data_IF_922527797188
#
_entry.id   IF_922527797188
#
_cell.length_a   1.000
_cell.length_b   1.000
_cell.length_c   1.000
_cell.angle_alpha   90.00
_cell.angle_beta   90.00
_cell.angle_gamma   90.00
#
_symmetry.space_group_name_H-M   'P 1'
#
loop_
_entity.id
_entity.type
_entity.pdbx_description
1 polymer ?
#
# COMPACT_ATOMS: atom_id res chain seq x y z
N UNK A 1 84.11 52.67 26.37
CA UNK A 1 83.40 53.31 25.39
C UNK A 1 83.09 52.99 24.12
N UNK A 2 82.41 53.46 23.35
CA UNK A 2 81.20 52.95 22.38
C UNK A 2 80.53 52.25 22.49
N UNK A 3 79.26 52.26 22.72
CA UNK A 3 78.20 52.32 21.60
C UNK A 3 78.30 51.11 20.68
N UNK A 4 77.49 50.30 21.56
CA UNK A 4 75.84 50.58 21.27
C UNK A 4 75.26 49.49 19.89
N UNK A 5 75.04 48.72 19.41
CA UNK A 5 73.58 48.27 18.51
C UNK A 5 73.52 46.75 18.77
N UNK A 6 71.91 46.56 19.23
CA UNK A 6 71.10 45.64 19.48
C UNK A 6 70.48 45.84 17.84
N UNK A 7 70.74 44.34 18.05
CA UNK A 7 69.87 43.94 15.97
C UNK A 7 69.22 42.89 16.90
N UNK A 8 67.84 43.17 16.52
CA UNK A 8 66.52 42.44 17.36
C UNK A 8 66.95 41.27 16.02
N UNK A 9 66.85 40.11 15.88
CA UNK A 9 66.39 38.58 14.98
C UNK A 9 64.63 38.72 15.02
N UNK A 10 64.14 39.47 14.57
CA UNK A 10 62.72 39.01 14.26
C UNK A 10 62.39 37.74 13.47
N UNK A 11 62.34 36.89 14.12
CA UNK A 11 61.41 36.17 14.00
C UNK A 11 60.22 36.28 13.20
N UNK A 12 60.45 36.16 11.58
CA UNK A 12 58.63 36.31 10.96
C UNK A 12 58.26 35.31 11.09
N UNK A 13 57.24 35.08 12.32
CA UNK A 13 56.49 33.93 12.46
C UNK A 13 55.27 34.41 11.21
N UNK A 14 55.32 33.69 10.51
CA UNK A 14 53.77 33.36 9.39
C UNK A 14 53.05 32.88 10.27
N UNK A 15 52.09 33.77 10.80
CA UNK A 15 50.75 33.24 10.98
C UNK A 15 49.99 33.28 9.73
N UNK A 16 50.00 31.97 9.43
CA UNK A 16 48.71 32.14 8.33
C UNK A 16 47.40 31.84 9.09
N UNK A 17 47.08 33.03 9.07
CA UNK A 17 45.28 33.28 9.85
C UNK A 17 44.82 31.91 8.32
N UNK A 18 44.68 30.60 8.87
CA UNK A 18 43.62 29.92 7.79
C UNK A 18 42.36 30.77 7.79
N UNK A 19 42.44 31.82 7.12
CA UNK A 19 40.47 31.81 6.71
C UNK A 19 40.11 30.16 5.87
N UNK A 20 39.80 29.78 6.39
CA UNK A 20 38.70 29.07 6.55
C UNK A 20 37.66 29.66 6.18
N UNK A 21 37.10 29.96 4.75
CA UNK A 21 35.74 30.30 4.31
C UNK A 21 34.48 29.67 5.19
N UNK A 22 34.08 30.06 6.26
CA UNK A 22 33.33 29.29 7.55
C UNK A 22 32.68 27.97 6.24
N UNK A 23 32.76 27.05 6.72
CA UNK A 23 31.68 26.10 6.50
C UNK A 23 30.83 26.49 6.57
N UNK A 24 29.38 27.65 5.90
CA UNK A 24 28.18 28.11 6.20
C UNK A 24 27.32 27.40 5.38
N UNK A 25 27.36 25.48 6.75
CA UNK A 25 26.23 24.66 6.29
C UNK A 25 25.08 25.32 6.33
N UNK A 26 24.45 26.17 6.91
CA UNK A 26 23.20 26.71 6.78
C UNK A 26 22.81 28.20 6.10
N UNK A 27 23.16 28.78 5.23
CA UNK A 27 22.66 30.16 4.85
C UNK A 27 21.66 30.26 4.87
N UNK A 28 20.56 31.39 5.38
CA UNK A 28 19.80 31.75 5.67
C UNK A 28 18.63 31.50 4.23
N UNK A 29 19.89 32.04 3.34
CA UNK A 29 19.05 32.01 2.11
C UNK A 29 18.53 30.84 1.19
N UNK A 30 17.56 30.36 0.84
CA UNK A 30 17.22 29.10 0.42
C UNK A 30 18.38 28.81 -1.03
N UNK A 31 19.11 28.63 -1.48
CA UNK A 31 19.99 28.17 -2.07
C UNK A 31 18.96 26.83 -2.90
N UNK A 32 18.95 27.11 -4.74
CA UNK A 32 18.01 25.90 -5.36
C UNK A 32 19.54 24.71 -5.32
N UNK A 33 18.66 24.01 -4.65
CA UNK A 33 19.31 22.39 -4.41
C UNK A 33 19.90 22.09 -5.65
N UNK A 34 18.91 22.08 -7.20
CA UNK A 34 19.32 21.73 -8.46
C UNK A 34 20.88 22.68 -8.86
N UNK A 35 21.68 23.13 -8.07
CA UNK A 35 22.18 23.97 -8.75
C UNK A 35 23.96 22.91 -8.37
N UNK A 36 23.51 22.34 -7.05
CA UNK A 36 24.56 21.72 -6.55
C UNK A 36 24.51 20.03 -6.94
N UNK A 37 23.06 19.42 -7.06
CA UNK A 37 23.07 18.08 -7.17
C UNK A 37 22.39 18.12 -8.74
N UNK A 38 22.56 17.51 -9.68
CA UNK A 38 21.80 17.07 -10.80
C UNK A 38 21.82 15.46 -10.82
N UNK A 39 20.34 15.03 -11.58
CA UNK A 39 20.09 13.87 -12.18
C UNK A 39 19.44 14.27 -13.42
N UNK A 40 20.21 13.96 -14.47
CA UNK A 40 19.23 14.57 -15.82
C UNK A 40 18.18 12.85 -15.96
N UNK A 41 17.41 12.72 -16.92
CA UNK A 41 16.81 11.51 -17.59
C UNK A 41 17.37 10.68 -17.72
N UNK A 42 18.49 10.84 -18.52
CA UNK A 42 19.38 9.19 -19.07
C UNK A 42 20.18 8.57 -17.48
N UNK A 43 20.83 9.70 -17.18
CA UNK A 43 21.60 8.71 -15.67
C UNK A 43 20.02 8.50 -14.64
N UNK A 44 19.25 8.90 -14.39
CA UNK A 44 17.84 8.52 -13.79
C UNK A 44 17.97 7.10 -14.50
N UNK A 45 17.62 6.71 -16.11
CA UNK A 45 17.09 5.76 -16.64
C UNK A 45 18.08 4.54 -16.15
N UNK A 46 19.92 5.14 -16.43
CA UNK A 46 20.68 4.11 -15.80
C UNK A 46 20.46 3.70 -14.71
N UNK A 47 20.18 4.65 -13.61
CA UNK A 47 20.65 4.23 -12.13
C UNK A 47 19.64 3.04 -12.23
N UNK A 48 17.77 3.84 -12.60
CA UNK A 48 16.91 3.11 -11.92
C UNK A 48 16.79 1.46 -12.92
N UNK A 49 17.46 1.06 -13.95
CA UNK A 49 17.41 0.49 -14.29
C UNK A 49 16.54 0.11 -15.38
N UNK A 50 15.65 1.00 -15.66
CA UNK A 50 14.43 0.73 -16.10
C UNK A 50 14.73 0.10 -17.56
N UNK A 51 15.23 -0.35 -18.16
CA UNK A 51 15.58 -1.53 -19.38
C UNK A 51 14.63 -3.01 -18.44
N UNK A 52 15.37 -3.58 -17.43
CA UNK A 52 15.12 -4.05 -16.96
C UNK A 52 13.61 -4.68 -16.53
N UNK A 53 13.07 -3.51 -16.39
CA UNK A 53 11.52 -3.30 -15.78
C UNK A 53 10.56 -2.83 -16.95
N UNK A 54 11.43 -2.72 -18.30
CA UNK A 54 10.78 -2.40 -19.29
C UNK A 54 9.25 -0.79 -18.97
N UNK A 55 10.35 -0.13 -18.29
CA UNK A 55 9.86 1.42 -18.21
C UNK A 55 10.87 2.57 -18.89
N UNK A 56 10.33 3.70 -18.89
CA UNK A 56 10.85 4.67 -19.32
C UNK A 56 10.77 5.99 -18.59
N UNK A 57 11.65 6.77 -18.13
CA UNK A 57 11.70 7.90 -17.25
C UNK A 57 11.41 8.91 -18.31
N UNK A 58 10.23 9.61 -18.24
CA UNK A 58 9.66 11.13 -18.30
C UNK A 58 10.23 11.98 -18.25
N UNK A 59 10.27 12.76 -16.72
CA UNK A 59 10.50 13.35 -16.51
C UNK A 59 11.93 13.32 -15.19
N UNK A 60 12.65 14.04 -14.62
CA UNK A 60 13.39 14.19 -13.63
C UNK A 60 12.92 15.89 -13.23
N UNK A 61 12.36 15.88 -11.77
CA UNK A 61 12.40 17.01 -11.07
C UNK A 61 12.75 17.37 -9.62
N UNK A 62 13.37 18.30 -9.06
CA UNK A 62 13.01 18.71 -7.39
C UNK A 62 11.66 17.78 -6.73
N UNK A 63 11.50 17.06 -6.10
CA UNK A 63 10.99 16.25 -5.07
C UNK A 63 9.97 17.91 -4.00
N UNK A 64 9.22 17.76 -3.80
CA UNK A 64 9.12 18.92 -2.64
C UNK A 64 9.61 18.43 -1.46
N UNK A 65 10.05 17.17 -1.26
CA UNK A 65 10.64 16.97 -0.19
C UNK A 65 12.34 17.22 -0.20
N UNK A 66 12.66 18.10 -0.04
CA UNK A 66 14.08 18.69 0.09
C UNK A 66 15.26 17.26 0.06
N UNK A 67 16.25 17.24 -0.90
CA UNK A 67 17.26 16.56 -0.62
C UNK A 67 16.78 15.18 -1.27
N UNK A 68 15.74 15.08 -2.52
CA UNK A 68 15.11 13.80 -3.47
C UNK A 68 14.79 15.09 -4.72
N UNK A 69 15.54 13.70 -5.25
CA UNK A 69 15.01 14.18 -7.01
C UNK A 69 13.25 13.11 -7.03
N UNK A 70 12.20 13.59 -7.81
CA UNK A 70 11.03 13.05 -8.41
C UNK A 70 11.50 12.94 -9.80
N UNK A 71 11.45 11.33 -9.81
CA UNK A 71 11.48 10.65 -11.32
C UNK A 71 10.35 10.10 -11.68
N UNK A 72 9.32 10.51 -12.83
CA UNK A 72 8.51 10.17 -13.33
C UNK A 72 9.07 8.66 -14.46
N UNK A 73 8.41 8.09 -14.04
CA UNK A 73 8.62 6.59 -14.96
C UNK A 73 6.79 6.34 -15.51
N UNK A 74 7.34 6.10 -16.89
CA UNK A 74 6.04 5.13 -17.84
C UNK A 74 6.36 3.94 -18.05
N UNK A 75 5.56 3.35 -18.08
CA UNK A 75 5.03 1.85 -18.22
C UNK A 75 4.19 1.23 -18.80
N UNK A 76 3.91 1.59 -20.13
CA UNK A 76 2.82 1.11 -20.78
C UNK A 76 2.01 2.15 -20.52
N UNK A 77 0.81 2.10 -19.93
CA UNK A 77 0.08 3.67 -19.72
C UNK A 77 0.24 4.06 -17.95
N UNK A 78 1.30 2.78 -17.58
CA UNK A 78 0.99 3.45 -16.07
C UNK A 78 1.81 4.50 -15.98
N UNK A 79 2.19 5.05 -14.93
CA UNK A 79 3.05 6.24 -14.44
C UNK A 79 2.86 5.93 -13.09
N UNK A 80 4.40 5.83 -12.65
CA UNK A 80 4.45 5.39 -11.42
C UNK A 80 5.66 6.36 -11.44
N UNK A 81 5.51 7.55 -10.30
CA UNK A 81 6.52 7.94 -9.21
C UNK A 81 7.54 7.51 -8.24
N UNK A 82 8.42 7.93 -8.19
CA UNK A 82 9.45 7.34 -7.67
C UNK A 82 10.20 8.54 -6.75
N UNK A 83 11.28 8.43 -6.17
CA UNK A 83 12.04 9.60 -5.84
C UNK A 83 13.08 8.82 -5.15
N UNK A 84 14.65 9.68 -5.62
CA UNK A 84 16.06 9.53 -5.34
C UNK A 84 16.69 10.41 -4.75
N UNK A 85 17.04 10.03 -3.69
CA UNK A 85 17.96 10.82 -2.72
C UNK A 85 19.43 11.48 -3.87
N UNK A 86 19.56 12.45 -3.22
CA UNK A 86 21.04 13.27 -3.91
C UNK A 86 22.40 12.60 -4.04
N UNK A 87 22.25 11.43 -2.84
CA UNK A 87 23.67 10.87 -3.17
C UNK A 87 23.15 9.34 -4.13
N UNK A 88 22.26 9.75 -4.73
CA UNK A 88 21.76 8.37 -5.59
C UNK A 88 21.92 6.92 -5.21
N UNK A 89 21.39 7.18 -3.60
CA UNK A 89 21.68 5.26 -3.22
C UNK A 89 20.55 4.84 -2.85
N UNK A 90 19.45 5.65 -2.60
CA UNK A 90 18.21 4.83 -2.16
C UNK A 90 16.92 5.38 -2.78
N UNK A 91 16.36 4.83 -3.25
CA UNK A 91 14.75 4.79 -4.20
C UNK A 91 14.06 4.48 -3.05
N UNK A 92 13.02 5.82 -2.92
CA UNK A 92 11.70 5.93 -2.17
C UNK A 92 10.76 5.45 -3.42
N UNK A 93 9.54 4.57 -2.79
CA UNK A 93 8.12 4.41 -4.12
C UNK A 93 7.35 5.68 -3.39
N UNK A 94 5.90 5.65 -4.52
CA UNK A 94 5.09 6.48 -3.61
C UNK A 94 5.34 7.85 -4.16
N UNK A 95 4.04 8.43 -3.67
CA UNK A 95 4.03 10.23 -4.08
C UNK A 95 3.94 10.66 -2.31
N UNK A 96 4.48 11.97 -2.50
CA UNK A 96 4.70 12.76 -1.13
C UNK A 96 3.10 13.51 -1.30
N UNK A 97 2.20 13.71 -0.40
CA UNK A 97 0.82 14.40 -0.19
C UNK A 97 1.58 15.28 1.30
N UNK A 98 1.53 16.99 0.84
CA UNK A 98 1.67 18.06 1.29
C UNK A 98 0.80 18.19 2.43
N UNK A 99 1.44 18.37 3.40
CA UNK A 99 0.55 18.71 5.37
C UNK A 99 -0.89 19.55 4.70
N UNK A 100 -1.04 20.68 4.36
CA UNK A 100 -1.85 20.94 3.08
C UNK A 100 -3.09 20.75 2.46
N UNK A 101 -2.35 19.49 2.32
CA UNK A 101 -3.65 18.69 1.28
C UNK A 101 -3.74 17.33 1.51
N UNK A 102 -3.48 17.09 3.40
CA UNK A 102 -4.19 16.23 3.92
C UNK A 102 -5.47 16.72 4.36
N UNK A 103 -6.60 16.60 3.05
CA UNK A 103 -8.01 16.71 4.16
C UNK A 103 -8.53 15.68 4.76
N UNK A 104 -9.76 15.50 5.00
CA UNK A 104 -10.19 14.50 5.81
C UNK A 104 -10.22 13.33 4.88
N UNK A 105 -9.92 12.17 5.63
CA UNK A 105 -9.62 10.66 5.00
C UNK A 105 -10.86 10.49 3.84
N UNK A 106 -10.76 10.48 2.44
CA UNK A 106 -11.50 10.03 1.48
C UNK A 106 -12.66 8.99 1.42
N UNK A 107 -13.86 9.44 2.05
CA UNK A 107 -15.03 9.16 2.54
C UNK A 107 -15.17 7.31 1.66
N UNK A 108 -14.87 6.12 2.14
CA UNK A 108 -15.17 5.07 1.68
C UNK A 108 -15.70 5.01 0.06
N UNK A 109 -15.54 4.90 -0.80
CA UNK A 109 -16.12 4.49 -2.37
C UNK A 109 -17.27 3.49 -1.84
N UNK A 110 -18.38 4.09 -2.38
CA UNK A 110 -19.34 2.80 -2.22
C UNK A 110 -20.09 2.34 -3.25
N UNK A 111 -21.06 1.55 -2.98
CA UNK A 111 -21.38 0.33 -4.28
C UNK A 111 -22.57 0.15 -3.81
N UNK A 112 -23.16 0.23 -4.69
CA UNK A 112 -25.06 -0.36 -4.74
C UNK A 112 -25.35 -1.80 -4.25
N UNK A 113 -25.12 -2.14 -2.71
CA UNK A 113 -25.36 -3.45 -1.91
C UNK A 113 -26.73 -4.53 -2.88
N UNK A 114 -27.66 -3.48 -3.21
CA UNK A 114 -28.47 -4.18 -3.73
C UNK A 114 -28.52 -4.65 -5.01
N UNK A 115 -27.36 -4.42 -6.21
CA UNK A 115 -27.20 -5.25 -6.89
C UNK A 115 -25.95 -6.11 -6.65
N UNK A 116 -25.88 -6.65 -5.67
CA UNK A 116 -24.37 -7.81 -5.16
C UNK A 116 -25.47 -8.81 -4.66
N UNK A 117 -25.71 -10.49 -5.17
CA UNK A 117 -26.28 -11.46 -5.21
C UNK A 117 -25.84 -12.22 -3.58
N UNK A 118 -26.46 -12.21 -3.09
CA UNK A 118 -26.43 -13.33 -1.69
C UNK A 118 -26.34 -14.12 -1.79
N UNK A 119 -27.12 -15.37 -2.53
CA UNK A 119 -27.23 -16.44 -2.82
C UNK A 119 -25.73 -16.96 -3.04
N UNK A 120 -25.82 -17.97 -2.54
CA UNK A 120 -24.51 -19.24 -2.89
C UNK A 120 -23.47 -18.46 -1.76
N UNK A 121 -23.57 -17.81 -1.06
CA UNK A 121 -22.60 -16.99 -0.41
C UNK A 121 -22.17 -18.12 0.91
N UNK A 122 -20.90 -18.29 1.16
CA UNK A 122 -20.66 -19.04 2.66
C UNK A 122 -21.11 -17.99 3.63
N UNK A 123 -22.09 -18.20 4.55
CA UNK A 123 -22.00 -17.78 5.58
C UNK A 123 -21.64 -18.23 7.05
N UNK A 124 -20.98 -17.12 7.49
CA UNK A 124 -20.78 -16.83 8.93
C UNK A 124 -21.49 -16.02 9.44
N UNK A 125 -22.42 -16.64 10.59
CA UNK A 125 -23.20 -15.92 11.61
C UNK A 125 -25.09 -16.29 11.22
N UNK A 126 -25.81 -16.22 11.94
CA UNK A 126 -26.79 -15.86 11.40
C UNK A 126 -27.48 -15.37 10.37
N UNK A 127 -27.82 -15.92 9.03
CA UNK A 127 -28.24 -15.59 8.05
C UNK A 127 -29.84 -14.92 8.36
N UNK A 128 -30.29 -14.57 9.30
CA UNK A 128 -31.38 -13.61 9.25
C UNK A 128 -30.87 -12.37 10.18
N UNK A 129 -29.38 -12.37 10.49
CA UNK A 129 -28.78 -11.09 10.94
C UNK A 129 -29.53 -9.60 10.34
N UNK A 130 -29.24 -8.71 11.22
CA UNK A 130 -29.84 -7.35 10.67
C UNK A 130 -29.00 -6.76 9.54
N UNK A 131 -27.74 -6.59 9.78
CA UNK A 131 -26.50 -6.36 9.24
C UNK A 131 -25.56 -7.25 8.53
N UNK A 132 -25.77 -7.44 7.37
CA UNK A 132 -24.95 -8.19 6.30
C UNK A 132 -23.60 -7.59 5.73
N UNK A 133 -22.64 -8.18 6.29
CA UNK A 133 -21.40 -7.67 5.12
C UNK A 133 -20.97 -8.81 4.60
N UNK A 134 -20.64 -8.23 3.01
CA UNK A 134 -20.18 -9.48 2.09
C UNK A 134 -18.80 -9.13 2.11
N UNK A 135 -18.09 -10.21 1.95
CA UNK A 135 -16.67 -10.33 1.92
C UNK A 135 -16.14 -11.12 1.03
N UNK A 136 -15.23 -10.30 -0.17
CA UNK A 136 -14.58 -11.02 -1.36
C UNK A 136 -13.40 -11.64 -0.74
N UNK A 137 -12.90 -13.17 -0.83
CA UNK A 137 -12.15 -13.38 0.06
C UNK A 137 -11.17 -15.21 -0.75
N UNK A 138 -10.40 -15.04 -0.82
CA UNK A 138 -9.43 -15.72 -1.34
C UNK A 138 -8.63 -17.13 -0.15
N UNK A 139 -8.80 -18.08 -0.60
CA UNK A 139 -8.35 -19.38 0.42
C UNK A 139 -6.59 -19.59 0.70
N UNK A 140 -6.09 -18.92 -0.48
CA UNK A 140 -4.50 -18.81 -0.43
C UNK A 140 -4.02 -17.33 0.17
N UNK A 141 -4.63 -16.85 0.22
CA UNK A 141 -4.09 -15.10 1.06
C UNK A 141 -4.20 -15.12 2.62
N UNK A 142 -3.15 -14.86 2.62
CA UNK A 142 -2.63 -15.19 4.24
C UNK A 142 -3.12 -13.72 5.15
N UNK A 143 -3.67 -12.59 4.37
CA UNK A 143 -4.48 -11.72 5.08
C UNK A 143 -5.90 -11.91 5.09
N UNK A 144 -6.31 -12.47 4.15
CA UNK A 144 -7.67 -13.13 4.27
C UNK A 144 -8.06 -14.38 5.15
N UNK A 145 -6.84 -15.20 5.54
CA UNK A 145 -6.71 -15.87 6.79
C UNK A 145 -7.02 -15.48 8.13
N UNK A 146 -6.48 -14.28 8.34
CA UNK A 146 -6.16 -13.00 8.96
C UNK A 146 -7.54 -12.77 9.61
N UNK A 147 -8.08 -12.14 8.45
CA UNK A 147 -9.11 -11.31 8.85
C UNK A 147 -10.43 -12.43 9.28
N UNK A 148 -10.40 -13.81 8.76
CA UNK A 148 -11.52 -14.67 8.71
C UNK A 148 -11.53 -14.88 10.61
N UNK A 149 -10.49 -14.61 11.30
CA UNK A 149 -10.84 -14.66 12.61
C UNK A 149 -10.64 -13.74 13.42
N UNK A 150 -10.70 -12.71 13.00
CA UNK A 150 -11.31 -11.28 13.01
C UNK A 150 -12.86 -11.34 13.10
N UNK A 151 -13.07 -11.82 11.77
CA UNK A 151 -14.59 -11.76 11.84
C UNK A 151 -15.14 -13.12 12.43
N UNK A 152 -14.98 -14.17 13.43
CA UNK A 152 -14.92 -15.19 14.08
C UNK A 152 -15.28 -14.41 15.48
N UNK A 153 -14.33 -13.62 15.68
CA UNK A 153 -14.45 -13.00 17.14
C UNK A 153 -15.84 -12.18 17.06
N UNK A 154 -16.08 -11.41 16.09
CA UNK A 154 -16.91 -10.50 15.62
C UNK A 154 -18.44 -11.13 15.95
N UNK A 155 -18.41 -12.37 15.09
CA UNK A 155 -19.63 -13.16 14.74
C UNK A 155 -19.81 -13.63 16.57
N UNK A 156 -18.78 -14.25 17.06
CA UNK A 156 -19.05 -14.38 18.06
C UNK A 156 -19.48 -13.70 19.42
N UNK A 157 -19.47 -12.55 19.52
CA UNK A 157 -19.80 -11.35 20.30
C UNK A 157 -21.48 -10.38 20.00
N UNK A 158 -21.13 -10.61 18.44
CA UNK A 158 -22.14 -9.71 17.86
C UNK A 158 -23.48 -10.38 17.00
N UNK A 159 -24.82 -10.84 17.50
CA UNK A 159 -25.38 -11.92 16.11
C UNK A 159 -26.23 -11.09 15.28
N UNK A 160 -26.12 -9.49 15.66
CA UNK A 160 -26.68 -8.82 14.65
C UNK A 160 -26.07 -8.70 13.42
N UNK A 161 -25.22 -9.35 13.57
CA UNK A 161 -24.07 -9.24 11.84
C UNK A 161 -23.38 -10.59 11.50
N UNK A 162 -24.15 -10.60 9.85
CA UNK A 162 -23.74 -12.44 9.19
C UNK A 162 -22.80 -11.82 8.12
N UNK A 163 -21.57 -12.38 8.03
CA UNK A 163 -20.81 -12.35 6.59
C UNK A 163 -20.75 -13.19 5.84
N UNK A 164 -21.26 -12.46 4.47
CA UNK A 164 -21.15 -13.20 2.99
C UNK A 164 -20.60 -13.65 2.55
N UNK A 165 -19.35 -14.87 2.87
CA UNK A 165 -18.55 -14.52 2.21
C UNK A 165 -18.32 -15.26 0.15
N UNK A 166 -17.84 -14.50 -0.49
CA UNK A 166 -17.87 -14.69 -1.61
C UNK A 166 -16.45 -15.02 -2.02
N UNK A 167 -15.64 -16.33 -2.60
CA UNK A 167 -14.53 -16.49 -3.46
C UNK A 167 -14.17 -16.03 -4.12
N UNK A 168 -13.05 -15.58 -4.11
CA UNK A 168 -12.25 -14.27 -5.12
C UNK A 168 -10.94 -14.90 -5.47
N UNK A 169 -11.02 -15.97 -6.03
CA UNK A 169 -9.20 -16.34 -6.14
C UNK A 169 -8.03 -14.92 -7.17
N UNK A 170 -7.30 -14.84 -6.12
CA UNK A 170 -6.73 -13.61 -7.01
C UNK A 170 -5.37 -14.77 -8.07
N UNK A 171 -5.35 -14.32 -9.36
CA UNK A 171 -4.40 -14.55 -10.22
C UNK A 171 -2.87 -15.00 -9.98
N UNK A 172 -2.55 -14.55 -9.01
CA UNK A 172 -1.24 -14.73 -7.92
C UNK A 172 -1.06 -15.95 -7.35
N UNK A 173 -2.15 -16.44 -7.11
CA UNK A 173 -2.83 -17.73 -5.96
C UNK A 173 -2.96 -19.18 -6.92
N UNK A 174 -2.16 -19.88 -7.91
CA UNK A 174 -2.66 -20.86 -9.06
C UNK A 174 -3.36 -21.64 -8.22
N UNK A 175 -3.34 -22.17 -6.79
CA UNK A 175 -3.80 -23.05 -6.59
C UNK A 175 -5.87 -22.70 -6.11
N UNK A 176 -6.01 -21.24 -5.90
CA UNK A 176 -6.71 -20.90 -5.00
C UNK A 176 -8.67 -21.06 -5.89
N UNK A 177 -7.89 -21.20 -7.08
CA UNK A 177 -9.40 -20.90 -7.67
C UNK A 177 -9.75 -22.39 -7.90
N UNK A 178 -9.09 -24.15 -7.83
CA UNK A 178 -9.90 -24.66 -7.50
C UNK A 178 -10.25 -25.52 -5.97
N UNK A 179 -9.50 -24.59 -5.00
CA UNK A 179 -9.72 -24.80 -3.70
C UNK A 179 -11.19 -23.95 -3.55
N UNK A 180 -11.32 -22.44 -3.55
CA UNK A 180 -12.93 -21.89 -4.11
C UNK A 180 -13.79 -22.60 -4.60
N UNK A 181 -13.68 -23.64 -6.01
CA UNK A 181 -14.97 -24.00 -6.08
C UNK A 181 -15.22 -25.24 -5.54
N UNK A 182 -14.01 -25.54 -4.59
CA UNK A 182 -14.68 -26.95 -3.50
C UNK A 182 -14.99 -26.38 -2.37
N UNK A 183 -14.93 -25.21 -2.14
CA UNK A 183 -15.54 -24.67 -0.72
C UNK A 183 -16.76 -23.32 -1.29
N UNK A 184 -17.00 -23.26 -2.37
CA UNK A 184 -18.02 -22.70 -3.06
C UNK A 184 -19.13 -24.21 -2.95
N UNK A 185 -18.83 -25.38 -3.85
CA UNK A 185 -20.35 -25.99 -3.94
C UNK A 185 -20.69 -26.82 -2.28
N UNK A 186 -19.59 -26.85 -1.52
CA UNK A 186 -20.11 -26.86 -0.30
C UNK A 186 -20.71 -25.99 0.55
N UNK A 187 -20.22 -24.78 0.29
CA UNK A 187 -20.96 -23.49 1.04
C UNK A 187 -20.09 -23.23 2.82
N UNK A 188 -19.08 -24.07 2.59
CA UNK A 188 -18.70 -24.39 3.93
C UNK A 188 -17.69 -23.65 4.23
N UNK A 189 -17.53 -23.12 5.53
CA UNK A 189 -16.90 -22.47 6.29
C UNK A 189 -15.56 -23.36 6.87
N UNK A 190 -16.07 -24.29 7.07
CA UNK A 190 -15.22 -25.28 7.71
C UNK A 190 -13.78 -25.48 6.94
N UNK A 191 -14.30 -25.83 5.11
CA UNK A 191 -12.98 -26.06 4.06
C UNK A 191 -12.32 -24.90 3.83
N UNK A 192 -13.31 -23.63 4.25
CA UNK A 192 -12.43 -22.37 3.72
C UNK A 192 -11.20 -22.64 5.22
N UNK A 193 -11.99 -22.92 6.43
CA UNK A 193 -11.04 -22.44 7.48
C UNK A 193 -9.52 -23.47 6.83
N UNK A 194 -9.91 -25.08 6.86
CA UNK A 194 -8.79 -25.92 6.20
C UNK A 194 -8.36 -25.53 5.55
N UNK A 195 -8.53 -24.85 4.21
CA UNK A 195 -7.41 -23.97 3.25
C UNK A 195 -6.35 -23.46 4.21
N UNK A 196 -7.13 -22.18 5.07
CA UNK A 196 -6.53 -21.01 5.58
C UNK A 196 -5.18 -21.82 6.76
N UNK A 197 -5.89 -23.09 6.84
CA UNK A 197 -5.02 -24.12 7.90
C UNK A 197 -4.11 -24.52 6.82
N UNK A 198 -4.00 -24.56 5.55
CA UNK A 198 -2.97 -25.19 4.35
C UNK A 198 -3.17 -26.96 3.89
N UNK A 199 -4.45 -27.00 4.99
CA UNK A 199 -4.52 -28.49 4.58
C UNK A 199 -5.21 -28.56 2.93
N UNK A 200 -4.74 -29.96 2.40
CA UNK A 200 -5.52 -30.11 1.46
C UNK A 200 -6.94 -30.70 1.42
N UNK A 201 -7.37 -29.64 0.64
CA UNK A 201 -8.65 -29.96 0.03
C UNK A 201 -9.51 -31.07 -0.81
N UNK A 202 -10.73 -31.15 -0.78
CA UNK A 202 -11.05 -32.79 -1.41
C UNK A 202 -11.13 -31.60 -3.19
N UNK A 203 -11.72 -32.44 -4.23
CA UNK A 203 -12.05 -32.26 -5.65
C UNK A 203 -13.25 -31.52 -5.85
N UNK A 204 -13.59 -30.43 -6.00
CA UNK A 204 -14.91 -29.79 -6.36
C UNK A 204 -15.99 -31.10 -6.31
N UNK A 205 -17.45 -31.23 -6.10
CA UNK A 205 -17.99 -32.59 -6.15
C UNK A 205 -19.01 -31.69 -6.68
N UNK A 206 -19.24 -30.70 -7.41
CA UNK A 206 -19.87 -29.87 -7.96
C UNK A 206 -19.37 -29.49 -9.39
N UNK A 207 -20.14 -28.92 -10.87
CA UNK A 207 -20.03 -27.98 -11.43
C UNK A 207 -20.46 -26.69 -11.01
N UNK A 208 -19.34 -25.62 -11.08
CA UNK A 208 -20.24 -24.39 -10.43
C UNK A 208 -19.61 -23.00 -11.23
N UNK A 209 -20.29 -21.98 -11.60
CA UNK A 209 -20.10 -20.87 -12.03
C UNK A 209 -19.61 -19.88 -10.97
N UNK A 210 -20.42 -19.88 -9.82
CA UNK A 210 -20.08 -18.76 -8.65
C UNK A 210 -18.57 -17.99 -8.69
N UNK A 211 -17.37 -18.95 -9.01
CA UNK A 211 -16.63 -18.40 -8.52
C UNK A 211 -16.06 -17.16 -9.90
N UNK A 212 -16.55 -17.64 -10.92
CA UNK A 212 -16.63 -16.84 -11.79
C UNK A 212 -17.21 -15.78 -12.04
N UNK A 213 -18.41 -15.58 -11.03
CA UNK A 213 -19.46 -14.78 -11.01
C UNK A 213 -19.10 -13.81 -9.99
N UNK A 214 -18.36 -14.46 -8.67
CA UNK A 214 -17.65 -13.61 -8.01
C UNK A 214 -16.47 -12.79 -8.24
N UNK A 215 -15.82 -13.23 -9.22
CA UNK A 215 -14.62 -12.39 -9.81
C UNK A 215 -15.25 -11.36 -10.29
N UNK A 216 -16.01 -11.84 -11.57
CA UNK A 216 -16.53 -10.54 -12.56
C UNK A 216 -17.25 -9.33 -11.59
N UNK A 217 -17.98 -9.93 -10.47
CA UNK A 217 -18.77 -9.18 -9.86
C UNK A 217 -17.60 -8.12 -8.75
N UNK A 218 -16.64 -9.15 -8.47
CA UNK A 218 -15.46 -8.65 -7.73
C UNK A 218 -15.05 -6.54 -8.70
N UNK A 219 -14.24 -7.57 -9.92
CA UNK A 219 -13.79 -6.23 -11.29
C UNK A 219 -14.70 -5.57 -11.29
N UNK A 220 -16.26 -5.79 -11.68
CA UNK A 220 -17.63 -4.80 -11.62
C UNK A 220 -17.44 -3.31 -10.76
N UNK A 221 -17.23 -4.23 -9.42
CA UNK A 221 -17.52 -3.27 -8.65
C UNK A 221 -15.94 -2.84 -7.82
N UNK A 222 -15.07 -2.89 -8.59
CA UNK A 222 -13.81 -2.20 -8.93
C UNK A 222 -12.89 -2.82 -7.55
N UNK A 223 -12.88 -4.37 -6.91
CA UNK A 223 -12.06 -4.59 -6.00
C UNK A 223 -11.41 -5.28 -6.77
N UNK A 224 -9.70 -4.89 -6.09
CA UNK A 224 -8.51 -5.42 -7.04
C UNK A 224 -7.80 -6.44 -6.17
N UNK A 225 -8.36 -7.03 -5.00
CA UNK A 225 -7.56 -7.24 -3.95
C UNK A 225 -8.40 -7.85 -3.18
N UNK A 226 -7.81 -9.11 -2.00
CA UNK A 226 -8.67 -9.42 -0.86
C UNK A 226 -7.59 -9.37 0.13
N UNK A 227 -7.92 -9.87 1.42
CA UNK A 227 -9.69 -9.58 1.61
C UNK A 227 -10.43 -8.12 1.55
N UNK A 228 -11.52 -8.16 1.30
CA UNK A 228 -12.33 -6.71 0.98
C UNK A 228 -13.58 -7.07 1.63
N UNK A 229 -14.22 -6.03 1.99
CA UNK A 229 -15.60 -5.98 2.48
C UNK A 229 -16.54 -5.09 2.07
N UNK A 230 -17.91 -4.91 2.16
CA UNK A 230 -18.93 -4.38 1.66
C UNK A 230 -19.81 -4.11 2.85
N UNK A 231 -19.70 -2.95 3.24
CA UNK A 231 -20.68 -3.22 4.62
C UNK A 231 -22.64 -2.77 4.45
N UNK A 232 -22.96 -2.99 5.71
CA UNK A 232 -24.35 -2.80 5.28
C UNK A 232 -24.77 -1.69 4.37
N UNK A 233 -24.55 -0.35 4.44
CA UNK A 233 -24.71 1.09 3.53
C UNK A 233 -24.16 1.19 2.66
N UNK A 234 -23.11 -0.27 1.98
CA UNK A 234 -22.71 -0.11 0.82
C UNK A 234 -21.30 0.23 0.62
N UNK A 235 -20.31 1.05 1.50
CA UNK A 235 -18.98 0.97 1.61
C UNK A 235 -18.25 -0.13 1.13
N UNK A 236 -17.21 0.13 0.71
CA UNK A 236 -15.93 -0.59 -0.02
C UNK A 236 -14.82 -0.70 1.35
N UNK A 237 -14.67 -1.33 1.84
CA UNK A 237 -13.71 -1.31 3.01
C UNK A 237 -12.39 -2.40 2.24
N UNK A 238 -11.29 -2.07 1.72
CA UNK A 238 -10.09 -2.79 1.32
C UNK A 238 -9.74 -3.44 2.39
N UNK A 239 -8.98 -4.66 2.06
CA UNK A 239 -7.81 -5.42 2.93
C UNK A 239 -8.35 -5.35 3.72
N UNK A 240 -7.73 -5.89 5.22
CA UNK A 240 -7.40 -6.54 6.40
C UNK A 240 -7.25 -5.65 7.75
N UNK A 241 -8.45 -5.46 8.45
CA UNK A 241 -8.53 -4.76 9.77
C UNK A 241 -8.90 -5.83 10.98
N UNK A 242 -8.21 -5.50 11.85
CA UNK A 242 -8.65 -5.77 13.40
C UNK A 242 -10.25 -5.66 13.53
N UNK A 243 -10.48 -6.61 14.37
CA UNK A 243 -12.14 -6.40 14.38
C UNK A 243 -12.99 -4.85 15.50
N UNK A 244 -11.84 -4.56 16.24
CA UNK A 244 -13.15 -3.29 16.68
C UNK A 244 -12.86 -2.25 15.92
N UNK A 245 -11.64 -2.12 15.08
CA UNK A 245 -12.24 -0.98 13.20
C UNK A 245 -12.93 -1.91 12.90
N UNK A 246 -13.37 -3.05 11.99
CA UNK A 246 -14.27 -3.65 11.54
C UNK A 246 -15.26 -3.38 12.15
N UNK A 247 -15.65 -3.23 13.10
CA UNK A 247 -16.80 -3.05 14.25
C UNK A 247 -17.35 -1.42 13.70
N UNK A 248 -16.26 -0.76 13.65
CA UNK A 248 -16.41 0.91 13.66
C UNK A 248 -17.21 1.31 12.49
N UNK A 249 -16.24 0.64 11.47
CA UNK A 249 -17.00 0.77 10.33
C UNK A 249 -18.37 0.07 9.95
N UNK A 250 -18.51 -1.20 10.12
CA UNK A 250 -19.45 -1.78 10.21
C UNK A 250 -21.04 -0.86 10.77
N UNK A 251 -20.47 -0.30 11.62
CA UNK A 251 -21.76 0.89 12.87
C UNK A 251 -21.95 1.87 12.22
N UNK A 252 -20.93 1.66 11.64
CA UNK A 252 -20.61 3.72 11.35
C UNK A 252 -20.55 4.50 12.05
N UNK A 253 -19.62 4.42 12.69
CA UNK A 253 -19.89 5.45 13.69
C UNK A 253 -18.92 6.61 13.30
N UNK A 254 -19.31 7.40 13.54
CA UNK A 254 -18.81 8.82 13.35
C UNK A 254 -18.12 9.17 14.62
N UNK A 255 -16.93 8.85 14.68
CA UNK A 255 -15.53 9.51 15.77
C UNK A 255 -16.07 10.62 16.45
#
# INVERSE_FOLDING_TARGET
MKRMKVLALVSALAIAVSYAPGAWAFESKGGNCAECHTLSNEDASKLLKTDKFKAQVKEVRLSPVKGLWEVELVQGEKVIIVHVDFAKKTLIEGKFTELSELGEPKPLRKVDVKGIPLENAIILGDPKAEKKVIVFDDPDCPYCARLHEELKKINAERKDIAFYIKMYPLAIHPNAYEKSKAIACKKSVKLLEDAFAGKKLPKPDCETQEVDNNIRLAEGLGINGTPALVTPDGRLFPGYAPADVLLGVIDNRKD
#
